data_IF_353688965634
#
_entry.id   IF_353688965634
#
_cell.length_a   1.000
_cell.length_b   1.000
_cell.length_c   1.000
_cell.angle_alpha   90.00
_cell.angle_beta   90.00
_cell.angle_gamma   90.00
#
_symmetry.space_group_name_H-M   'P 1'
#
loop_
_entity.id
_entity.type
_entity.pdbx_description
1 polymer ?
#
# COMPACT_ATOMS: atom_id res chain seq x y z
N UNK A 1 -42.98 21.92 -26.86
CA UNK A 1 -42.68 23.37 -25.58
C UNK A 1 -41.91 22.82 -24.95
N UNK A 2 -41.24 24.08 -24.95
CA UNK A 2 -39.16 24.18 -24.53
C UNK A 2 -39.93 24.55 -22.92
N UNK A 3 -38.79 23.47 -21.62
CA UNK A 3 -37.87 24.04 -21.03
C UNK A 3 -36.95 23.37 -20.70
N UNK A 4 -35.65 24.13 -21.59
CA UNK A 4 -34.61 24.57 -21.04
C UNK A 4 -33.89 23.43 -19.94
N UNK A 5 -32.93 22.92 -20.06
CA UNK A 5 -31.42 23.23 -19.82
C UNK A 5 -30.78 24.04 -18.24
N UNK A 6 -30.42 22.83 -17.60
CA UNK A 6 -28.64 23.48 -17.15
C UNK A 6 -27.98 22.28 -16.46
N UNK A 7 -26.46 21.47 -16.69
CA UNK A 7 -25.97 20.73 -15.78
C UNK A 7 -24.89 21.65 -14.64
N UNK A 8 -25.06 21.34 -13.83
CA UNK A 8 -24.05 22.54 -12.70
C UNK A 8 -22.24 21.70 -12.64
N UNK A 9 -21.67 21.70 -14.19
CA UNK A 9 -20.35 22.65 -14.56
C UNK A 9 -20.29 23.48 -13.25
N UNK A 10 -18.62 23.13 -12.83
CA UNK A 10 -18.15 24.24 -11.73
C UNK A 10 -16.46 23.80 -11.77
N UNK A 11 -15.67 24.60 -13.14
CA UNK A 11 -14.14 24.76 -12.85
C UNK A 11 -13.86 25.51 -11.95
N UNK A 12 -12.81 25.47 -11.65
CA UNK A 12 -11.91 26.55 -11.39
C UNK A 12 -10.34 25.72 -10.96
N UNK A 13 -9.49 26.01 -11.54
CA UNK A 13 -8.56 26.85 -12.27
C UNK A 13 -8.16 27.65 -11.16
N UNK A 14 -6.83 27.08 -10.67
CA UNK A 14 -6.14 27.78 -10.40
C UNK A 14 -4.39 27.17 -10.79
N UNK A 15 -3.30 27.19 -11.89
CA UNK A 15 -2.36 28.30 -11.79
C UNK A 15 -1.58 28.43 -11.04
N UNK A 16 -0.52 28.38 -11.40
CA UNK A 16 0.74 28.84 -11.67
C UNK A 16 1.78 28.07 -9.61
N UNK A 17 3.06 27.71 -10.15
CA UNK A 17 3.64 27.95 -10.04
C UNK A 17 5.10 26.94 -10.57
N UNK A 18 5.58 26.91 -11.81
CA UNK A 18 6.67 26.54 -12.53
C UNK A 18 7.71 27.09 -11.57
N UNK A 19 8.90 26.29 -10.95
CA UNK A 19 10.07 27.17 -10.28
C UNK A 19 10.96 26.54 -11.43
N UNK A 20 11.46 26.75 -12.81
CA UNK A 20 12.38 26.08 -13.48
C UNK A 20 13.58 26.32 -12.51
N UNK A 21 14.71 25.76 -12.26
CA UNK A 21 15.90 26.11 -11.67
C UNK A 21 16.56 24.96 -13.09
N UNK A 22 18.04 25.85 -13.75
CA UNK A 22 18.44 25.50 -14.34
C UNK A 22 19.68 25.05 -13.67
N UNK A 23 20.59 23.98 -13.70
CA UNK A 23 21.95 24.38 -13.64
C UNK A 23 22.86 23.65 -14.42
N UNK A 24 23.74 24.62 -15.16
CA UNK A 24 24.33 23.89 -15.83
C UNK A 24 25.25 22.36 -15.71
N UNK A 25 25.44 21.36 -17.26
CA UNK A 25 26.21 20.88 -16.92
C UNK A 25 27.67 21.29 -17.37
N UNK A 26 28.84 21.15 -16.55
CA UNK A 26 29.95 20.51 -16.88
C UNK A 26 31.45 20.72 -16.30
N UNK A 27 31.76 19.46 -16.41
CA UNK A 27 33.30 18.62 -15.51
C UNK A 27 33.45 17.07 -15.37
N UNK A 28 33.53 16.58 -16.09
CA UNK A 28 34.32 15.34 -15.92
C UNK A 28 34.68 13.93 -14.86
N UNK A 29 34.54 13.13 -15.16
CA UNK A 29 34.36 11.41 -14.69
C UNK A 29 35.15 11.54 -13.16
N UNK A 30 34.79 11.57 -12.03
CA UNK A 30 34.88 11.10 -11.10
C UNK A 30 34.28 9.40 -10.23
N UNK A 31 34.59 8.38 -10.98
CA UNK A 31 33.75 7.20 -9.73
C UNK A 31 33.71 6.96 -8.69
N UNK A 32 32.89 7.70 -7.88
CA UNK A 32 32.49 7.80 -6.25
C UNK A 32 31.83 6.40 -6.28
N UNK A 33 31.99 5.46 -5.61
CA UNK A 33 30.93 4.53 -4.59
C UNK A 33 30.81 5.25 -3.85
N UNK A 34 29.91 6.40 -3.98
CA UNK A 34 28.89 6.98 -2.64
C UNK A 34 27.96 5.72 -2.02
N UNK A 35 28.70 4.90 -1.14
CA UNK A 35 27.59 4.41 0.13
C UNK A 35 26.64 4.96 0.25
N UNK A 36 25.61 5.17 -0.10
CA UNK A 36 24.04 5.82 0.11
C UNK A 36 24.22 6.08 1.82
N UNK A 37 24.47 7.07 2.44
CA UNK A 37 24.15 7.22 4.03
C UNK A 37 22.39 7.12 3.98
N UNK A 38 22.04 6.04 4.80
CA UNK A 38 20.81 6.37 4.78
C UNK A 38 20.54 7.56 5.56
N UNK A 39 19.27 8.40 5.44
CA UNK A 39 18.97 9.73 5.94
C UNK A 39 18.96 9.19 7.17
N UNK A 40 19.25 9.95 8.10
CA UNK A 40 19.42 10.26 9.62
C UNK A 40 18.33 10.84 9.90
N UNK A 41 17.07 10.35 9.65
CA UNK A 41 15.67 11.09 10.21
C UNK A 41 16.25 11.05 12.01
N UNK A 42 15.68 12.36 12.62
CA UNK A 42 15.78 12.73 13.48
C UNK A 42 14.64 12.32 14.21
N UNK A 43 15.08 11.51 15.57
CA UNK A 43 14.14 10.59 16.04
C UNK A 43 12.89 10.77 16.60
N UNK A 44 11.53 10.93 16.07
CA UNK A 44 10.47 11.53 16.33
C UNK A 44 10.22 11.26 17.34
N UNK A 45 9.27 11.77 18.29
CA UNK A 45 8.67 11.25 19.37
C UNK A 45 7.71 10.22 19.27
N UNK A 46 7.79 8.97 20.19
CA UNK A 46 6.98 8.01 20.11
C UNK A 46 5.89 8.75 21.34
N UNK A 47 4.69 8.33 20.39
CA UNK A 47 2.96 8.47 20.60
C UNK A 47 2.69 7.25 21.00
N UNK A 48 2.02 7.29 21.91
CA UNK A 48 0.85 6.20 23.01
C UNK A 48 -0.44 5.95 21.79
N UNK A 49 -0.64 5.04 21.30
CA UNK A 49 -2.21 4.76 20.39
C UNK A 49 -2.88 3.59 21.11
N UNK A 50 -3.79 3.30 21.05
CA UNK A 50 -4.29 1.82 21.21
C UNK A 50 -5.33 1.80 19.68
N UNK A 51 -5.35 2.48 18.45
CA UNK A 51 -5.77 2.59 17.31
C UNK A 51 -4.97 2.85 16.28
N UNK A 52 -5.31 2.13 15.62
CA UNK A 52 -5.46 2.55 14.00
C UNK A 52 -6.23 3.17 13.24
N UNK A 53 -6.03 4.42 13.10
CA UNK A 53 -7.55 5.01 13.10
C UNK A 53 -8.39 5.04 13.63
N UNK A 54 -9.69 4.26 12.83
CA UNK A 54 -10.95 3.83 14.13
C UNK A 54 -10.35 2.57 14.35
N UNK A 55 -9.90 1.39 13.87
CA UNK A 55 -9.82 0.27 14.77
C UNK A 55 -8.89 0.23 15.87
N UNK A 56 -9.04 -0.63 16.86
CA UNK A 56 -8.76 -0.67 17.72
C UNK A 56 -7.85 -1.92 17.61
N UNK A 57 -6.10 -1.69 18.07
CA UNK A 57 -5.48 -2.53 18.18
C UNK A 57 -5.27 -3.72 19.18
N UNK A 58 -4.74 -4.80 18.63
CA UNK A 58 -5.31 -5.91 19.36
C UNK A 58 -4.01 -6.51 19.58
N UNK A 59 -2.89 -7.06 20.92
CA UNK A 59 -2.08 -8.20 20.62
C UNK A 59 -2.28 -9.14 19.96
N UNK A 60 -1.22 -10.11 19.41
CA UNK A 60 -1.70 -11.51 18.77
C UNK A 60 -2.05 -12.56 19.93
N UNK A 61 -3.36 -13.14 19.64
CA UNK A 61 -4.41 -14.07 20.68
C UNK A 61 -4.51 -13.49 21.69
N UNK A 62 -3.98 -12.11 21.92
CA UNK A 62 -4.62 -11.21 23.16
C UNK A 62 -5.94 -10.21 22.84
N UNK A 63 -6.30 -9.83 24.33
CA UNK A 63 -7.27 -8.16 24.00
C UNK A 63 -6.87 -7.12 23.19
N UNK A 64 -7.27 -5.99 23.45
CA UNK A 64 -7.05 -4.87 23.02
C UNK A 64 -5.66 -4.01 23.67
N UNK A 65 -4.56 -3.41 23.11
CA UNK A 65 -3.15 -3.31 23.81
C UNK A 65 -2.95 -1.63 23.12
N UNK A 66 -2.67 -1.06 24.24
CA UNK A 66 -2.03 0.45 23.53
C UNK A 66 -0.36 0.27 23.45
N UNK A 67 -0.01 0.51 22.34
CA UNK A 67 1.48 0.37 21.45
C UNK A 67 2.47 2.16 21.51
N UNK A 68 3.12 2.41 21.29
CA UNK A 68 4.26 3.45 21.30
C UNK A 68 4.47 3.15 19.75
N UNK A 69 4.31 4.22 18.75
CA UNK A 69 4.43 4.74 17.53
C UNK A 69 5.46 5.99 17.36
N UNK A 70 6.25 5.86 16.32
CA UNK A 70 6.55 7.09 15.97
C UNK A 70 5.65 7.66 15.04
N UNK A 71 5.20 9.18 15.09
CA UNK A 71 4.48 9.25 14.51
C UNK A 71 3.59 9.54 13.30
N UNK A 72 4.59 10.06 12.69
CA UNK A 72 4.91 9.67 11.01
C UNK A 72 4.03 8.36 10.87
N UNK A 73 4.77 7.31 11.38
CA UNK A 73 4.87 5.85 10.93
C UNK A 73 3.54 5.41 11.44
N UNK A 74 3.14 5.97 12.47
CA UNK A 74 0.96 5.94 12.74
C UNK A 74 0.37 6.62 11.98
N UNK A 75 0.80 7.56 11.27
CA UNK A 75 -0.37 8.39 10.37
C UNK A 75 -0.16 7.56 8.96
N UNK A 76 1.07 7.16 8.82
CA UNK A 76 1.08 6.52 7.15
C UNK A 76 0.27 4.90 7.31
N UNK A 77 0.20 4.81 8.84
CA UNK A 77 -0.77 3.39 8.92
C UNK A 77 -2.17 3.73 9.34
N UNK A 78 -1.87 5.00 9.47
CA UNK A 78 -3.54 5.09 9.37
C UNK A 78 -4.33 5.70 7.87
N UNK A 79 -3.53 6.43 7.25
CA UNK A 79 -3.69 6.26 5.89
C UNK A 79 -4.22 4.99 4.73
N UNK A 80 -2.99 4.15 5.13
CA UNK A 80 -2.68 2.58 4.59
C UNK A 80 -4.59 2.01 4.94
N UNK A 81 -5.04 2.16 6.28
CA UNK A 81 -5.94 1.38 6.95
C UNK A 81 -6.89 2.35 6.37
N UNK A 82 -7.14 3.21 6.07
CA UNK A 82 -8.28 4.34 5.18
C UNK A 82 -8.07 3.93 4.23
N UNK A 83 -7.10 3.49 2.65
CA UNK A 83 -6.79 3.51 1.87
C UNK A 83 -7.06 1.55 1.20
N UNK A 84 -7.17 0.68 2.59
CA UNK A 84 -7.52 -0.40 2.44
C UNK A 84 -8.85 -0.91 2.50
N UNK A 85 -9.81 0.02 3.30
CA UNK A 85 -11.25 0.48 3.39
C UNK A 85 -11.69 1.30 2.41
N UNK A 86 -11.65 1.87 1.52
CA UNK A 86 -11.93 2.43 0.75
C UNK A 86 -11.84 1.84 -0.82
N UNK A 87 -10.94 0.94 -0.50
CA UNK A 87 -11.51 -0.69 -1.54
C UNK A 87 -11.73 -2.11 -1.34
N UNK A 88 -12.46 -1.67 -0.58
CA UNK A 88 -12.74 -2.86 0.42
C UNK A 88 -14.23 -3.12 -0.76
N UNK A 89 -14.92 -4.22 -0.27
CA UNK A 89 -16.36 -4.24 -0.99
C UNK A 89 -17.18 -3.37 -0.03
N UNK A 90 -18.59 -2.77 -0.82
CA UNK A 90 -19.42 -1.89 0.22
C UNK A 90 -20.33 -2.53 1.21
N UNK A 91 -20.26 -3.88 1.07
CA UNK A 91 -20.92 -4.39 1.91
C UNK A 91 -19.75 -4.74 3.97
N UNK A 92 -19.25 -4.35 3.42
CA UNK A 92 -18.18 -4.42 4.52
C UNK A 92 -17.77 -2.90 5.17
N UNK A 93 -17.72 -3.60 6.80
CA UNK A 93 -17.43 -1.83 7.33
C UNK A 93 -16.27 -1.45 7.34
N UNK A 94 -15.97 -0.20 8.20
CA UNK A 94 -14.59 -0.02 8.05
C UNK A 94 -13.83 -0.59 8.90
N UNK A 95 -12.35 -0.66 9.01
CA UNK A 95 -12.02 -1.87 9.83
C UNK A 95 -11.75 -1.68 11.02
N UNK A 96 -12.69 -2.72 12.06
CA UNK A 96 -12.64 -2.59 13.72
C UNK A 96 -11.94 -3.27 14.24
N UNK A 97 -11.07 -3.96 14.17
CA UNK A 97 -9.81 -4.25 14.61
C UNK A 97 -8.90 -4.39 13.59
N UNK A 98 -7.40 -4.33 14.36
CA UNK A 98 -6.16 -4.56 13.64
C UNK A 98 -5.56 -5.25 15.00
N UNK A 99 -4.88 -6.53 14.56
CA UNK A 99 -4.14 -7.48 15.34
C UNK A 99 -2.89 -7.27 15.10
N UNK A 100 -1.97 -6.42 15.95
CA UNK A 100 -0.57 -6.88 15.08
C UNK A 100 0.35 -6.84 16.50
N UNK A 101 1.49 -6.20 16.27
CA UNK A 101 2.54 -5.89 17.58
C UNK A 101 3.65 -4.61 17.15
N UNK A 102 3.86 -3.62 17.65
CA UNK A 102 5.10 -2.61 17.20
C UNK A 102 6.17 -3.08 18.00
N UNK A 103 6.94 -2.97 16.58
CA UNK A 103 8.59 -3.18 17.71
C UNK A 103 8.78 -2.11 18.69
N UNK A 104 9.94 -1.92 18.85
CA UNK A 104 10.33 -0.77 19.95
C UNK A 104 11.07 0.31 19.92
N UNK A 105 11.47 0.61 18.33
CA UNK A 105 11.30 2.07 18.14
C UNK A 105 10.50 2.70 17.72
N UNK A 106 9.20 1.84 17.36
CA UNK A 106 7.73 2.51 16.91
C UNK A 106 7.90 2.58 15.53
N UNK A 107 8.84 1.84 14.54
CA UNK A 107 8.52 2.46 13.18
C UNK A 107 8.89 0.55 12.26
N UNK A 108 8.34 0.16 12.61
CA UNK A 108 7.87 -1.27 12.33
C UNK A 108 6.79 -2.07 12.57
N UNK A 109 5.78 -2.25 12.33
CA UNK A 109 4.98 -3.23 12.69
C UNK A 109 4.64 -4.57 11.48
N UNK A 110 4.32 -5.66 12.88
CA UNK A 110 3.84 -6.81 12.22
C UNK A 110 2.36 -7.04 12.17
N UNK A 111 1.82 -7.00 11.16
CA UNK A 111 0.49 -7.36 10.95
C UNK A 111 0.43 -8.95 11.23
N UNK A 112 -0.88 -9.22 12.33
CA UNK A 112 -1.44 -10.29 12.17
C UNK A 112 -2.87 -10.62 11.29
N UNK A 113 -3.82 -9.74 11.68
CA UNK A 113 -5.14 -10.25 11.30
C UNK A 113 -5.58 -8.41 11.12
N UNK A 114 -6.18 -8.82 10.34
CA UNK A 114 -7.54 -7.20 9.82
C UNK A 114 -8.88 -7.45 9.78
N UNK A 115 -9.60 -7.04 10.59
CA UNK A 115 -11.17 -7.15 10.91
C UNK A 115 -12.21 -6.39 10.68
N UNK A 116 -13.31 -6.68 9.70
CA UNK A 116 -14.39 -6.00 9.82
C UNK A 116 -15.69 -6.67 10.38
N UNK A 117 -16.71 -5.85 9.71
CA UNK A 117 -17.73 -6.18 10.47
C UNK A 117 -18.74 -6.31 8.92
N UNK A 118 -19.72 -7.39 8.94
CA UNK A 118 -20.33 -7.59 8.02
C UNK A 118 -21.82 -8.65 7.95
N UNK A 119 -22.97 -7.95 7.93
CA UNK A 119 -24.20 -8.46 8.87
C UNK A 119 -24.55 -8.42 10.14
N UNK A 120 -23.75 -7.81 10.78
CA UNK A 120 -23.13 -7.75 12.29
C UNK A 120 -22.11 -8.81 13.17
N UNK A 121 -21.37 -9.65 11.89
CA UNK A 121 -20.88 -10.46 12.30
C UNK A 121 -19.47 -10.17 11.83
N UNK A 122 -18.09 -10.82 12.69
CA UNK A 122 -17.08 -9.86 12.78
C UNK A 122 -16.19 -11.30 11.64
N UNK A 123 -15.44 -10.45 10.47
CA UNK A 123 -14.61 -11.32 9.50
C UNK A 123 -13.00 -10.99 9.28
N UNK A 124 -12.56 -11.78 9.06
CA UNK A 124 -10.46 -11.71 8.58
C UNK A 124 -11.02 -11.40 7.45
N UNK A 125 -10.57 -9.89 7.24
CA UNK A 125 -10.40 -9.31 5.86
C UNK A 125 -8.85 -9.72 5.30
N UNK A 126 -7.86 -9.69 6.45
CA UNK A 126 -6.53 -10.47 6.33
C UNK A 126 -6.09 -11.54 7.37
N UNK A 127 -5.86 -12.32 7.58
CA UNK A 127 -5.57 -13.00 8.78
C UNK A 127 -4.14 -13.93 8.34
N UNK A 128 -3.10 -14.01 9.32
CA UNK A 128 -1.67 -14.72 9.25
C UNK A 128 -1.90 -16.12 9.20
N UNK A 129 -1.41 -16.64 8.33
CA UNK A 129 -0.95 -18.34 8.01
C UNK A 129 -2.11 -18.47 6.87
N UNK A 130 -3.31 -17.14 6.54
CA UNK A 130 -3.83 -17.44 5.30
C UNK A 130 -3.24 -17.13 3.87
N UNK A 131 -3.17 -18.09 2.61
CA UNK A 131 -2.57 -17.43 1.64
C UNK A 131 -3.98 -17.82 0.83
N UNK A 132 -4.60 -17.10 0.57
CA UNK A 132 -5.55 -16.31 -0.14
C UNK A 132 -5.80 -15.13 -1.14
N UNK A 133 -6.93 -14.58 -1.88
CA UNK A 133 -6.73 -13.63 -2.74
C UNK A 133 -6.81 -12.22 -1.45
N UNK A 134 -7.51 -12.38 -0.21
CA UNK A 134 -6.92 -11.08 0.82
C UNK A 134 -5.69 -10.91 1.10
N UNK A 135 -4.78 -12.13 1.14
CA UNK A 135 -3.70 -11.83 1.79
C UNK A 135 -2.84 -11.34 0.66
N UNK A 136 -2.70 -11.59 -0.57
CA UNK A 136 -2.11 -10.97 -1.75
C UNK A 136 -2.74 -9.38 -1.79
N UNK A 137 -4.31 -9.08 -1.58
CA UNK A 137 -4.72 -7.62 -1.76
C UNK A 137 -3.98 -7.23 -0.90
N UNK A 138 -4.20 -7.63 0.45
CA UNK A 138 -3.44 -6.82 1.88
C UNK A 138 -1.92 -6.45 1.29
N UNK A 139 -0.78 -7.55 1.17
CA UNK A 139 0.02 -7.05 0.77
C UNK A 139 0.54 -6.03 -0.38
N UNK A 140 -0.48 -6.02 -1.64
CA UNK A 140 -0.83 -4.59 -2.49
C UNK A 140 -1.20 -3.17 -1.69
N UNK A 141 -1.80 -3.00 -0.84
CA UNK A 141 -2.14 -2.36 -0.24
C UNK A 141 -0.73 -1.58 0.54
N UNK A 142 -0.43 -2.76 1.30
CA UNK A 142 0.87 -2.07 2.40
C UNK A 142 1.68 -1.64 1.31
N UNK A 143 2.22 -2.44 -0.01
CA UNK A 143 3.31 -1.97 -0.97
C UNK A 143 2.80 -0.79 -1.35
N UNK A 144 1.66 -0.22 -1.37
CA UNK A 144 1.41 1.10 -2.13
C UNK A 144 1.61 2.42 -1.09
N UNK A 145 1.58 1.84 0.25
CA UNK A 145 1.99 2.99 1.34
C UNK A 145 3.49 2.85 2.21
N UNK A 146 4.51 1.51 1.72
CA UNK A 146 5.03 1.45 2.66
C UNK A 146 6.17 0.62 1.31
N UNK A 147 7.87 1.19 1.62
CA UNK A 147 8.85 0.78 0.92
C UNK A 147 9.22 -0.95 1.41
N UNK A 148 8.81 -0.88 2.54
CA UNK A 148 10.03 -2.36 3.07
C UNK A 148 8.23 -3.14 3.56
N UNK A 149 8.45 -4.11 2.71
CA UNK A 149 7.09 -5.22 3.17
C UNK A 149 7.28 -6.56 3.35
N UNK A 150 7.53 -7.29 4.58
CA UNK A 150 8.11 -8.43 4.48
C UNK A 150 7.17 -9.41 4.96
N UNK A 151 6.56 -10.58 4.35
CA UNK A 151 5.72 -11.56 4.85
C UNK A 151 6.55 -12.34 5.51
N UNK A 152 6.52 -12.68 6.65
CA UNK A 152 7.14 -13.57 7.44
C UNK A 152 6.45 -15.16 7.22
N UNK A 153 7.02 -16.54 7.95
CA UNK A 153 6.94 -17.95 7.44
C UNK A 153 5.97 -18.07 8.38
N UNK A 154 5.38 -17.15 9.54
CA UNK A 154 4.02 -17.46 9.74
C UNK A 154 2.93 -16.89 9.24
N UNK A 155 3.28 -15.66 8.10
CA UNK A 155 2.03 -15.72 7.35
C UNK A 155 1.39 -13.66 7.97
N UNK A 156 2.25 -13.43 8.94
CA UNK A 156 2.18 -12.19 8.93
C UNK A 156 3.19 -11.44 8.28
N UNK A 157 2.69 -10.40 8.38
CA UNK A 157 3.26 -9.28 7.49
C UNK A 157 4.10 -7.87 8.13
N UNK A 158 5.27 -7.72 8.21
CA UNK A 158 6.21 -6.87 8.88
C UNK A 158 6.11 -5.78 7.47
N UNK A 159 5.71 -4.39 8.09
CA UNK A 159 5.79 -2.93 7.19
C UNK A 159 7.27 -2.21 7.96
N UNK A 160 8.00 -1.88 7.34
CA UNK A 160 8.65 -0.73 8.09
C UNK A 160 8.26 0.31 7.48
N UNK A 161 8.58 1.90 8.00
CA UNK A 161 8.34 3.31 7.81
C UNK A 161 9.77 3.52 6.30
N UNK A 162 9.31 4.40 5.96
CA UNK A 162 9.96 5.06 4.46
C UNK A 162 9.00 5.70 3.46
N UNK A 163 10.05 6.18 2.34
CA UNK A 163 9.34 6.95 1.10
C UNK A 163 8.41 5.64 0.50
N UNK A 164 7.57 6.15 0.22
CA UNK A 164 6.37 5.47 -0.52
C UNK A 164 6.45 5.17 -2.02
N UNK A 165 6.89 4.26 -2.97
CA UNK A 165 6.61 4.05 -4.38
C UNK A 165 7.66 2.98 -4.21
N UNK A 166 8.08 2.38 -5.56
CA UNK A 166 8.25 1.67 -6.43
C UNK A 166 9.67 1.86 -6.21
N UNK A 167 10.60 0.85 -5.40
CA UNK A 167 11.93 0.94 -4.96
C UNK A 167 12.99 -0.49 -6.01
N UNK A 168 12.60 -1.13 -6.76
CA UNK A 168 12.98 -1.73 -7.07
C UNK A 168 13.59 -3.13 -6.36
N UNK A 169 13.28 -2.80 -4.86
CA UNK A 169 13.63 -3.85 -4.01
C UNK A 169 13.05 -5.70 -4.46
N UNK A 170 14.24 -6.56 -4.23
CA UNK A 170 14.02 -7.73 -3.93
C UNK A 170 12.78 -8.46 -3.71
N UNK A 171 11.49 -7.01 -2.68
CA UNK A 171 10.87 -7.97 -1.78
C UNK A 171 9.48 -6.99 -2.51
N UNK A 172 9.42 -6.25 -3.37
CA UNK A 172 8.48 -5.56 -4.15
C UNK A 172 8.50 -6.57 -5.89
N UNK A 173 9.69 -6.81 -6.19
CA UNK A 173 9.63 -7.53 -7.20
C UNK A 173 8.87 -9.03 -7.07
N UNK A 174 9.37 -10.02 -5.47
CA UNK A 174 8.75 -10.69 -5.49
C UNK A 174 6.93 -10.61 -5.42
N UNK A 175 7.06 -9.70 -4.87
CA UNK A 175 5.73 -9.44 -4.66
C UNK A 175 4.89 -9.18 -6.07
N UNK A 176 5.08 -8.47 -6.96
CA UNK A 176 4.87 -7.86 -8.14
C UNK A 176 4.79 -9.41 -9.12
N UNK A 177 5.64 -10.80 -8.79
CA UNK A 177 5.69 -11.78 -9.38
C UNK A 177 4.44 -12.64 -9.19
N UNK A 178 4.36 -12.82 -7.45
CA UNK A 178 3.01 -13.56 -7.04
C UNK A 178 2.03 -12.97 -7.10
N UNK A 179 1.77 -11.49 -7.21
CA UNK A 179 0.35 -10.67 -7.48
C UNK A 179 0.05 -11.33 -8.83
N UNK A 180 1.30 -10.99 -9.60
CA UNK A 180 0.91 -12.05 -11.34
C UNK A 180 0.13 -13.09 -11.55
N UNK A 181 0.50 -14.06 -10.77
CA UNK A 181 0.08 -15.36 -10.44
C UNK A 181 -1.09 -15.46 -9.88
N UNK A 182 -1.20 -14.99 -8.40
CA UNK A 182 -2.02 -15.42 -7.80
C UNK A 182 -3.31 -15.13 -7.89
N UNK A 183 -3.03 -13.34 -8.28
CA UNK A 183 -4.25 -12.83 -8.37
C UNK A 183 -4.66 -12.70 -10.01
N UNK A 184 -3.71 -12.36 -11.20
CA UNK A 184 -4.04 -11.99 -12.23
C UNK A 184 -4.10 -13.38 -13.32
N UNK A 185 -3.32 -14.28 -12.50
CA UNK A 185 -3.63 -15.73 -13.41
C UNK A 185 -2.72 -15.83 -14.44
N UNK A 186 -1.14 -15.11 -14.57
CA UNK A 186 -0.41 -15.39 -15.22
C UNK A 186 0.86 -15.74 -14.77
N UNK A 187 0.78 -17.09 -14.90
CA UNK A 187 1.52 -17.79 -14.42
C UNK A 187 3.20 -18.45 -14.69
N UNK A 188 3.41 -17.48 -15.20
CA UNK A 188 4.96 -17.53 -16.59
C UNK A 188 5.31 -16.18 -15.84
N UNK A 189 4.55 -15.65 -15.07
CA UNK A 189 5.48 -14.22 -14.95
C UNK A 189 7.11 -14.83 -13.92
N UNK A 190 7.96 -13.85 -14.11
CA UNK A 190 8.94 -14.28 -13.24
C UNK A 190 9.93 -13.06 -12.62
N UNK A 191 10.58 -12.75 -11.82
CA UNK A 191 11.45 -11.68 -11.62
C UNK A 191 12.30 -10.77 -13.15
N UNK A 192 12.16 -11.45 -13.81
CA UNK A 192 12.73 -10.65 -15.45
C UNK A 192 11.54 -10.36 -15.94
N UNK A 193 10.81 -10.97 -16.50
CA UNK A 193 9.14 -10.68 -16.84
C UNK A 193 8.09 -10.28 -16.10
N UNK A 194 8.34 -9.73 -14.86
CA UNK A 194 6.94 -9.24 -14.12
C UNK A 194 6.03 -7.78 -14.66
N UNK A 195 7.08 -7.13 -15.17
CA UNK A 195 6.82 -5.59 -15.58
C UNK A 195 6.00 -5.75 -16.65
N UNK A 196 6.17 -6.83 -17.56
CA UNK A 196 5.75 -7.23 -18.71
C UNK A 196 4.41 -7.32 -18.07
N UNK A 197 3.91 -8.70 -17.15
CA UNK A 197 2.85 -9.17 -17.10
C UNK A 197 1.72 -8.05 -16.13
N UNK A 198 2.53 -7.32 -15.06
CA UNK A 198 1.93 -6.19 -14.77
C UNK A 198 1.48 -4.93 -15.25
N UNK A 199 1.92 -5.10 -16.55
CA UNK A 199 1.34 -4.23 -17.52
C UNK A 199 0.29 -4.14 -18.22
N UNK A 200 0.33 -5.97 -18.51
CA UNK A 200 -0.98 -6.66 -19.11
C UNK A 200 -2.08 -5.95 -17.79
N UNK A 201 -2.31 -6.49 -16.50
CA UNK A 201 -2.59 -6.30 -15.44
C UNK A 201 -3.04 -5.00 -15.61
N UNK A 202 -2.23 -3.86 -15.80
CA UNK A 202 -2.59 -2.57 -16.05
C UNK A 202 -3.68 -2.60 -17.28
N UNK A 203 -3.19 -2.78 -18.23
CA UNK A 203 -4.03 -2.23 -19.60
C UNK A 203 -5.52 -3.16 -19.53
N UNK A 204 -5.53 -3.87 -18.53
CA UNK A 204 -7.20 -4.83 -18.06
C UNK A 204 -7.26 -3.88 -17.27
N UNK A 205 -6.96 -2.97 -16.56
CA UNK A 205 -7.33 -1.95 -15.51
C UNK A 205 -8.03 -0.84 -16.13
N UNK A 206 -7.69 -0.92 -17.60
CA UNK A 206 -7.90 0.60 -18.42
C UNK A 206 -6.77 1.64 -17.90
N UNK A 207 -5.35 1.09 -17.67
CA UNK A 207 -4.20 2.17 -17.01
C UNK A 207 -2.97 1.67 -18.50
N UNK A 208 -2.35 2.33 -18.84
CA UNK A 208 -1.44 2.77 -19.45
C UNK A 208 -0.15 3.70 -18.58
N UNK A 209 0.22 3.11 -17.93
CA UNK A 209 1.52 3.31 -17.24
C UNK A 209 2.76 2.35 -17.43
N UNK A 210 4.25 2.95 -17.37
CA UNK A 210 5.40 2.26 -17.02
C UNK A 210 5.03 1.86 -15.54
N UNK A 211 5.05 0.06 -15.11
CA UNK A 211 4.64 -0.48 -13.69
C UNK A 211 5.81 -0.19 -13.11
N UNK A 212 6.90 0.27 -13.33
CA UNK A 212 8.11 0.55 -12.28
C UNK A 212 8.10 1.95 -11.83
N UNK A 213 7.29 2.76 -13.14
CA UNK A 213 7.08 4.67 -11.98
C UNK A 213 6.30 4.55 -11.17
N UNK A 214 6.55 5.81 -10.32
CA UNK A 214 5.81 6.16 -9.27
C UNK A 214 4.23 5.67 -9.66
N UNK A 215 3.48 6.71 -10.52
CA UNK A 215 2.39 6.29 -10.88
C UNK A 215 1.85 4.82 -10.97
N UNK A 216 2.84 4.37 -12.10
CA UNK A 216 2.17 2.91 -12.26
C UNK A 216 2.17 2.08 -11.16
N UNK A 217 3.27 2.10 -10.00
CA UNK A 217 3.03 0.91 -8.93
C UNK A 217 1.99 1.59 -8.08
N UNK A 218 1.99 2.96 -8.09
CA UNK A 218 0.48 3.00 -7.07
C UNK A 218 -0.68 2.49 -7.87
N UNK A 219 -0.92 2.43 -8.87
CA UNK A 219 -2.46 1.60 -10.43
C UNK A 219 -2.18 0.45 -9.99
N UNK A 220 -0.92 -0.19 -10.40
CA UNK A 220 -0.64 -1.96 -9.94
C UNK A 220 -1.41 -2.42 -8.67
N UNK A 221 -0.28 -1.77 -7.77
CA UNK A 221 -0.98 -2.60 -6.01
C UNK A 221 -2.68 -2.09 -5.79
N UNK A 222 -3.11 -1.03 -6.79
CA UNK A 222 -4.51 -0.20 -6.42
C UNK A 222 -5.20 -1.26 -7.00
N UNK A 223 -5.04 -1.75 -8.81
CA UNK A 223 -5.76 -2.34 -8.90
C UNK A 223 -5.61 -3.94 -8.68
N UNK A 224 -4.51 -4.34 -8.39
CA UNK A 224 -4.28 -5.68 -7.31
C UNK A 224 -5.08 -5.67 -6.25
N UNK A 225 -4.89 -5.15 -5.10
CA UNK A 225 -6.20 -4.96 -4.03
C UNK A 225 -7.37 -4.79 -4.51
N UNK A 226 -7.77 -3.95 -5.05
CA UNK A 226 -9.38 -4.13 -5.57
C UNK A 226 -9.53 -5.78 -6.06
N UNK A 227 -9.54 -6.05 -7.28
CA UNK A 227 -8.86 -7.66 -7.36
C UNK A 227 -9.16 -8.90 -6.60
N UNK A 228 -8.24 -8.74 -5.46
CA UNK A 228 -8.24 -9.48 -4.57
C UNK A 228 -9.06 -9.55 -3.62
N UNK A 229 -9.84 -8.40 -3.32
CA UNK A 229 -10.60 -8.10 -2.40
C UNK A 229 -12.44 -8.49 -2.36
N UNK A 230 -12.08 -8.56 -4.49
CA UNK A 230 -13.25 -8.97 -5.21
C UNK A 230 -14.19 -7.77 -5.43
N UNK A 231 -13.67 -6.23 -4.94
CA UNK A 231 -13.75 -5.17 -5.87
C UNK A 231 -14.67 -4.30 -7.35
N UNK A 232 -13.27 -5.11 -8.07
CA UNK A 232 -13.39 -5.12 -9.78
C UNK A 232 -12.48 -6.18 -9.86
N UNK A 233 -13.43 -6.65 -10.96
CA UNK A 233 -12.87 -8.00 -11.38
C UNK A 233 -12.05 -7.73 -12.73
N UNK A 234 -11.92 -6.85 -13.07
CA UNK A 234 -11.13 -6.41 -14.47
C UNK A 234 -10.71 -7.97 -15.45
N UNK A 235 -12.26 -8.18 -16.66
CA UNK A 235 -11.80 -9.07 -17.36
C UNK A 235 -11.32 -8.41 -18.73
#
# INVERSE_FOLDING_TARGET
MNHTRQPFSRRRLLAGAAAASAVSVTGVAATSTAAAASPTHAPTPLVTRDRVGSALLHAPGGGPVAARFQADFHDRLVAWLAFWSANSPAAWSVPVQVVGRVDRSGDAFTLHALRYRRDDELHDGFAAGRADANHWATLASLHHHFPVVAPLASGAIQVGDGVAGFTGSPAQVAFAVDACRELWGDQAATASAWPEYAGRALTRAGQRADVASRAGWAAFTRTSLRRGLGTESYE
#
